data_IF_614289603385
#
_entry.id   IF_614289603385
#
_cell.length_a   1.000
_cell.length_b   1.000
_cell.length_c   1.000
_cell.angle_alpha   90.00
_cell.angle_beta   90.00
_cell.angle_gamma   90.00
#
_symmetry.space_group_name_H-M   'P 1'
#
loop_
_entity.id
_entity.type
_entity.pdbx_description
1 polymer ?
#
# COMPACT_ATOMS: atom_id res chain seq x y z
N UNK A 1 20.54 -2.25 -13.39
CA UNK A 1 19.52 -1.03 -13.20
C UNK A 1 17.83 -1.19 -13.41
N UNK A 2 17.69 -0.21 -12.89
CA UNK A 2 16.55 -0.10 -12.76
C UNK A 2 15.47 -0.48 -14.06
N UNK A 3 14.54 -0.98 -14.18
CA UNK A 3 13.84 -1.45 -15.07
C UNK A 3 12.38 -1.21 -14.84
N UNK A 4 11.70 -1.26 -13.36
CA UNK A 4 10.26 -0.96 -13.36
C UNK A 4 10.26 -0.50 -11.89
N UNK A 5 9.42 0.26 -11.63
CA UNK A 5 8.81 1.08 -10.45
C UNK A 5 7.33 -0.25 -9.86
N UNK A 6 7.60 -0.71 -9.00
CA UNK A 6 5.94 -1.08 -8.33
C UNK A 6 6.09 -0.14 -6.96
N UNK A 7 4.83 -0.09 -7.32
CA UNK A 7 4.06 1.26 -6.33
C UNK A 7 3.08 0.37 -5.36
N UNK A 8 3.01 1.07 -3.97
CA UNK A 8 2.04 0.41 -2.97
C UNK A 8 0.78 1.47 -3.81
N UNK A 9 -0.36 1.93 -3.58
CA UNK A 9 -1.21 2.46 -4.21
C UNK A 9 -1.81 3.35 -2.27
N UNK A 10 -2.61 2.87 -1.66
CA UNK A 10 -3.19 3.45 -0.52
C UNK A 10 -2.25 4.47 0.70
N UNK A 11 -1.59 5.58 0.10
CA UNK A 11 -1.34 6.33 0.98
C UNK A 11 -0.24 6.66 0.36
N UNK A 12 0.84 6.10 -1.12
CA UNK A 12 1.72 6.18 -1.95
C UNK A 12 1.08 6.87 -3.28
N UNK A 13 0.45 6.62 -3.80
CA UNK A 13 -0.19 6.77 -4.89
C UNK A 13 -1.14 7.95 -4.95
N UNK A 14 -2.21 7.44 -3.96
CA UNK A 14 -3.45 8.56 -3.68
C UNK A 14 -3.98 8.31 -2.06
N UNK A 15 -4.12 9.27 -1.62
CA UNK A 15 -4.24 10.10 -0.26
C UNK A 15 -6.01 9.24 0.42
N UNK A 16 -5.66 7.81 0.46
CA UNK A 16 -6.68 6.71 0.64
C UNK A 16 -6.14 7.10 2.37
N UNK A 17 -5.02 6.57 2.81
CA UNK A 17 -4.68 6.02 4.15
C UNK A 17 -5.11 6.78 5.20
N UNK A 18 -5.42 7.59 4.81
CA UNK A 18 -6.05 8.15 6.22
C UNK A 18 -7.83 7.96 6.86
N UNK A 19 -8.17 7.34 5.62
CA UNK A 19 -9.20 7.15 5.47
C UNK A 19 -9.21 5.43 6.41
N UNK A 20 -8.37 4.96 6.33
CA UNK A 20 -8.34 3.58 7.30
C UNK A 20 -7.96 3.79 8.47
N UNK A 21 -7.29 5.03 8.93
CA UNK A 21 -6.86 5.42 10.14
C UNK A 21 -8.06 5.99 11.22
N UNK A 22 -9.35 6.55 10.62
CA UNK A 22 -10.00 6.73 10.37
C UNK A 22 -11.26 5.48 10.50
N UNK A 23 -11.73 5.09 9.94
CA UNK A 23 -12.35 4.00 9.65
C UNK A 23 -12.44 2.75 10.13
N UNK A 24 -11.30 2.31 10.88
CA UNK A 24 -11.20 1.00 11.55
C UNK A 24 -11.25 0.92 13.09
N UNK A 25 -10.95 2.44 13.61
CA UNK A 25 -12.07 2.67 15.25
C UNK A 25 -13.18 2.53 15.19
N UNK A 26 -14.00 3.38 14.09
CA UNK A 26 -15.43 3.30 13.45
C UNK A 26 -15.88 2.48 13.31
N UNK A 27 -15.60 1.20 12.72
CA UNK A 27 -15.90 -0.28 12.73
C UNK A 27 -16.08 -0.59 13.63
N UNK A 28 -15.00 -0.72 14.33
CA UNK A 28 -14.54 -1.39 15.39
C UNK A 28 -15.91 -0.92 16.47
N UNK A 29 -16.19 0.49 16.84
CA UNK A 29 -17.34 1.02 17.31
C UNK A 29 -18.35 0.33 17.18
N UNK A 30 -18.94 0.05 15.91
CA UNK A 30 -19.99 -0.57 15.91
C UNK A 30 -20.57 -1.56 16.57
N UNK A 31 -19.50 -2.71 16.75
CA UNK A 31 -19.34 -4.06 17.66
C UNK A 31 -18.82 -4.06 19.09
N UNK A 32 -18.79 -2.72 19.87
CA UNK A 32 -18.51 -2.63 21.03
C UNK A 32 -17.30 -2.77 21.42
N UNK A 33 -15.86 -2.29 20.38
CA UNK A 33 -14.53 -2.80 20.82
C UNK A 33 -13.97 -1.04 20.34
N UNK A 34 -12.96 -0.76 20.80
CA UNK A 34 -12.27 0.41 21.25
C UNK A 34 -10.83 -0.04 20.36
N UNK A 35 -10.31 0.85 19.66
CA UNK A 35 -9.16 1.03 18.93
C UNK A 35 -8.31 2.63 18.94
N UNK A 36 -6.94 2.33 19.67
CA UNK A 36 -6.52 3.53 19.75
C UNK A 36 -5.51 3.78 18.68
N UNK A 37 -4.86 4.89 18.17
CA UNK A 37 -4.27 5.65 16.87
C UNK A 37 -3.47 4.87 16.99
N UNK A 38 -2.52 4.26 17.82
CA UNK A 38 -1.08 3.37 17.80
C UNK A 38 -1.22 2.14 16.70
N UNK A 39 -2.25 1.64 17.65
CA UNK A 39 -2.92 0.44 16.94
C UNK A 39 -3.67 0.64 15.40
N UNK A 40 -3.99 1.80 15.06
CA UNK A 40 -4.99 2.16 13.86
C UNK A 40 -3.21 2.06 12.60
N UNK A 41 -2.34 2.72 13.35
CA UNK A 41 -0.71 2.97 12.64
C UNK A 41 -0.43 1.60 12.40
N UNK A 42 -0.64 0.58 13.12
CA UNK A 42 0.07 -0.71 13.26
C UNK A 42 -0.42 -1.58 11.56
N UNK A 43 -2.05 -0.76 11.56
CA UNK A 43 -2.83 -1.99 11.00
C UNK A 43 -2.86 -1.62 9.08
N UNK A 44 -1.62 -0.63 9.02
CA UNK A 44 -1.23 0.11 7.83
C UNK A 44 -0.48 -1.40 6.73
N UNK A 45 -1.28 -1.43 5.60
CA UNK A 45 -0.95 -2.25 4.64
C UNK A 45 -0.71 -3.25 5.09
N UNK A 46 -1.40 -3.75 6.11
CA UNK A 46 -1.33 -5.25 7.24
C UNK A 46 -2.19 -6.23 6.36
N UNK A 47 -1.37 -7.26 5.52
CA UNK A 47 -2.37 -8.25 5.37
C UNK A 47 -2.88 -9.04 5.42
N UNK A 48 -3.53 -10.21 4.45
CA UNK A 48 -4.05 -11.59 5.82
C UNK A 48 -2.61 -12.32 5.45
N UNK A 49 -2.09 -13.42 6.31
CA UNK A 49 -3.18 -13.64 7.51
C UNK A 49 -2.56 -12.95 8.79
N UNK A 50 -2.06 -11.84 8.70
CA UNK A 50 -1.40 -11.25 9.21
C UNK A 50 -2.39 -10.23 10.16
N UNK A 51 -3.22 -9.46 9.47
CA UNK A 51 -4.63 -8.66 9.86
C UNK A 51 -5.77 -9.11 10.85
N UNK A 52 -5.98 -10.61 10.53
CA UNK A 52 -7.05 -11.09 11.43
C UNK A 52 -6.24 -11.45 12.69
N UNK A 53 -4.70 -12.03 12.75
CA UNK A 53 -4.30 -12.71 13.72
C UNK A 53 -4.12 -11.26 14.87
N UNK A 54 -3.66 -10.08 14.03
CA UNK A 54 -3.32 -9.19 14.99
C UNK A 54 -4.66 -8.46 16.03
N UNK A 55 -6.18 -8.75 15.21
CA UNK A 55 -7.08 -8.15 15.76
C UNK A 55 -7.77 -9.16 16.58
N UNK A 56 -7.35 -10.22 16.64
CA UNK A 56 -8.05 -11.73 17.19
C UNK A 56 -6.87 -11.22 18.74
N UNK A 57 -5.70 -10.95 18.28
CA UNK A 57 -4.51 -10.69 19.87
C UNK A 57 -5.23 -9.82 20.56
N UNK A 58 -5.54 -8.69 20.48
CA UNK A 58 -6.42 -7.67 20.91
C UNK A 58 -7.66 -7.60 21.13
N UNK A 59 -8.79 -8.38 20.65
CA UNK A 59 -9.77 -8.40 20.84
C UNK A 59 -10.69 -9.67 21.35
N UNK A 60 -9.78 -11.07 21.41
CA UNK A 60 -9.93 -12.61 21.46
C UNK A 60 -10.77 -13.09 20.29
N UNK A 61 -10.71 -14.61 20.96
CA UNK A 61 -10.72 -15.36 19.65
C UNK A 61 -12.11 -15.31 19.00
N UNK A 62 -13.15 -15.10 19.69
CA UNK A 62 -14.45 -14.77 18.94
C UNK A 62 -14.63 -13.54 17.78
N UNK A 63 -13.35 -12.75 17.91
CA UNK A 63 -13.52 -11.37 17.32
C UNK A 63 -13.65 -11.43 15.94
N UNK A 64 -14.86 -11.47 15.01
CA UNK A 64 -15.09 -11.27 13.74
C UNK A 64 -14.37 -10.44 12.36
N UNK A 65 -13.20 -10.39 12.17
CA UNK A 65 -11.97 -9.66 11.56
C UNK A 65 -13.17 -9.45 10.60
N UNK A 66 -13.71 -10.39 9.59
CA UNK A 66 -14.61 -10.23 8.20
C UNK A 66 -16.05 -9.02 8.33
N UNK A 67 -16.42 -9.15 9.36
CA UNK A 67 -17.66 -8.37 9.63
C UNK A 67 -17.16 -7.13 9.56
N UNK A 68 -16.25 -6.82 10.97
CA UNK A 68 -15.38 -5.41 10.90
C UNK A 68 -14.93 -5.01 9.82
N UNK A 69 -14.28 -5.89 8.87
CA UNK A 69 -13.74 -4.87 7.84
C UNK A 69 -14.60 -4.77 7.01
N UNK A 70 -16.06 -5.60 6.97
CA UNK A 70 -16.85 -5.60 5.88
C UNK A 70 -17.51 -4.05 6.25
N UNK A 71 -17.60 -3.86 7.47
CA UNK A 71 -18.05 -2.47 8.00
C UNK A 71 -17.13 -1.25 7.82
N UNK A 72 -15.74 -1.30 7.88
CA UNK A 72 -14.84 -0.13 7.65
C UNK A 72 -14.96 -0.21 6.20
N UNK A 73 -14.96 -0.70 5.29
CA UNK A 73 -15.24 -0.92 3.69
C UNK A 73 -16.24 -0.01 3.52
N UNK A 74 -17.60 -0.38 3.74
CA UNK A 74 -19.21 0.37 3.57
C UNK A 74 -18.31 1.95 4.10
N UNK A 75 -18.08 2.37 5.16
CA UNK A 75 -18.25 3.14 5.87
C UNK A 75 -17.22 4.29 5.16
N UNK A 76 -15.79 3.70 4.21
CA UNK A 76 -14.44 4.16 3.71
C UNK A 76 -15.21 4.59 2.41
N UNK A 77 -16.29 3.48 1.56
CA UNK A 77 -16.61 4.31 0.42
C UNK A 77 -17.62 5.28 0.56
N UNK A 78 -18.59 5.18 1.26
CA UNK A 78 -19.69 6.38 1.84
C UNK A 78 -18.48 7.83 1.27
N UNK A 79 -17.24 7.74 2.00
CA UNK A 79 -16.57 8.91 2.62
C UNK A 79 -15.59 9.30 1.28
N UNK A 80 -15.16 8.15 0.70
CA UNK A 80 -14.91 8.45 -0.60
C UNK A 80 -15.62 8.98 -2.23
N UNK A 81 -17.09 7.91 -1.76
CA UNK A 81 -17.77 8.77 -2.60
C UNK A 81 -18.25 10.60 -2.28
N UNK A 82 -18.03 10.91 -1.35
CA UNK A 82 -18.61 12.02 -1.29
C UNK A 82 -16.95 13.03 -1.30
N UNK A 83 -15.84 12.68 -1.08
CA UNK A 83 -14.78 13.58 -0.84
C UNK A 83 -14.44 13.21 -1.99
N UNK A 84 -14.24 12.54 -3.06
CA UNK A 84 -13.78 12.04 -4.05
C UNK A 84 -12.21 11.70 -3.64
N UNK A 85 -11.47 10.97 -4.69
CA UNK A 85 -9.99 10.34 -4.32
C UNK A 85 -9.41 11.57 -5.17
N UNK A 86 -8.12 11.48 -4.14
CA UNK A 86 -6.90 12.37 -5.10
C UNK A 86 -5.45 11.77 -4.98
N UNK A 87 -5.05 11.97 -5.87
CA UNK A 87 -3.45 11.28 -5.79
C UNK A 87 -2.28 12.39 -4.91
N UNK A 88 -1.40 11.52 -4.64
CA UNK A 88 -0.29 12.05 -3.69
C UNK A 88 0.44 13.43 -4.27
N UNK A 89 0.96 14.27 -4.44
CA UNK A 89 1.71 15.40 -4.82
C UNK A 89 3.14 13.85 -5.40
N UNK A 90 2.87 15.20 -6.84
CA UNK A 90 3.98 13.88 -7.64
C UNK A 90 3.51 12.94 -8.42
N UNK A 91 2.53 12.23 -8.01
CA UNK A 91 2.05 11.19 -8.48
C UNK A 91 1.95 11.07 -10.28
N UNK A 92 1.67 12.09 -10.75
CA UNK A 92 1.04 11.72 -12.09
C UNK A 92 2.28 12.45 -13.11
N UNK A 93 3.25 13.25 -12.33
CA UNK A 93 4.90 14.00 -12.31
C UNK A 93 5.53 13.11 -12.90
N UNK A 94 5.39 11.63 -11.72
CA UNK A 94 6.39 10.80 -12.09
C UNK A 94 6.35 10.04 -12.66
N UNK A 95 4.87 9.56 -12.97
CA UNK A 95 4.27 8.58 -13.70
C UNK A 95 4.53 8.56 -15.30
N UNK A 96 4.10 10.19 -15.78
CA UNK A 96 4.58 10.56 -16.90
C UNK A 96 6.30 10.19 -17.17
N UNK A 97 6.47 10.85 -16.19
CA UNK A 97 8.47 10.82 -16.50
C UNK A 97 9.08 9.19 -16.86
N UNK A 98 8.55 8.29 -15.89
CA UNK A 98 8.48 6.78 -16.07
C UNK A 98 8.07 6.73 -17.35
N UNK A 99 7.13 7.02 -17.88
CA UNK A 99 6.18 6.47 -19.26
C UNK A 99 7.43 6.93 -20.15
N UNK A 100 8.26 8.66 -20.46
CA UNK A 100 8.39 8.49 -21.33
C UNK A 100 9.92 8.24 -21.19
N UNK A 101 10.59 7.20 -20.21
CA UNK A 101 12.04 7.00 -20.00
C UNK A 101 11.59 4.98 -20.24
N UNK A 102 10.47 4.95 -20.65
CA UNK A 102 10.12 3.43 -20.93
C UNK A 102 10.85 2.66 -19.93
N UNK A 103 9.89 2.80 -18.70
CA UNK A 103 10.02 2.08 -17.23
C UNK A 103 8.90 1.35 -17.02
N UNK A 104 8.85 0.73 -16.55
CA UNK A 104 7.48 -0.75 -16.66
C UNK A 104 7.07 0.42 -15.16
N UNK A 105 5.68 -0.22 -14.92
CA UNK A 105 4.85 0.15 -13.62
C UNK A 105 3.94 -0.42 -13.27
N UNK A 106 3.83 -1.01 -12.31
CA UNK A 106 3.41 -1.73 -11.42
C UNK A 106 2.34 -1.34 -10.40
N UNK A 107 1.36 -1.76 -9.80
CA UNK A 107 0.85 -1.88 -8.37
C UNK A 107 0.46 -3.02 -7.64
N UNK A 108 1.63 -2.67 -6.42
CA UNK A 108 1.27 -4.14 -5.51
C UNK A 108 0.49 -3.40 -4.13
N UNK A 109 -0.54 -3.86 -3.65
CA UNK A 109 -1.32 -3.15 -2.60
C UNK A 109 -2.18 -4.48 -1.93
N UNK A 110 -2.67 -3.89 -1.00
CA UNK A 110 -3.70 -4.74 0.48
C UNK A 110 -4.65 -4.82 -0.10
N UNK A 111 -5.19 -3.84 -1.13
CA UNK A 111 -6.37 -3.69 -1.43
C UNK A 111 -7.14 -4.24 -2.22
N UNK A 112 -8.62 -5.24 -2.58
CA UNK A 112 -9.09 -5.80 -3.47
C UNK A 112 -8.15 -5.34 -5.17
N UNK A 113 -9.10 -5.96 -6.29
CA UNK A 113 -8.00 -5.79 -7.56
C UNK A 113 -9.70 -4.89 -8.35
N UNK A 114 -11.03 -5.31 -7.68
CA UNK A 114 -11.86 -4.36 -8.32
C UNK A 114 -11.81 -2.75 -7.24
N UNK A 115 -11.56 -2.52 -6.19
CA UNK A 115 -11.21 -1.19 -5.59
C UNK A 115 -9.77 -1.00 -6.27
N UNK A 116 -8.85 -1.20 -6.76
CA UNK A 116 -7.61 -1.03 -7.03
C UNK A 116 -7.83 -0.86 -8.57
N UNK A 117 -8.62 -0.76 -9.09
CA UNK A 117 -9.06 -0.65 -10.39
C UNK A 117 -9.98 0.47 -10.34
N UNK A 118 -11.26 0.91 -9.64
CA UNK A 118 -11.61 1.84 -9.44
C UNK A 118 -11.25 2.68 -9.16
N UNK A 119 -10.32 2.86 -8.00
CA UNK A 119 -9.67 4.38 -7.52
C UNK A 119 -8.66 4.68 -8.53
N UNK A 120 -8.02 3.62 -9.28
CA UNK A 120 -6.80 4.43 -10.17
C UNK A 120 -7.70 4.88 -11.18
N UNK A 121 -8.79 4.51 -11.91
CA UNK A 121 -9.62 4.57 -13.13
C UNK A 121 -9.67 6.14 -12.55
N UNK A 122 -10.62 6.19 -11.19
CA UNK A 122 -11.41 7.60 -10.47
C UNK A 122 -9.93 8.76 -10.71
N UNK A 123 -8.86 8.08 -10.86
CA UNK A 123 -7.97 9.37 -10.23
C UNK A 123 -7.10 9.30 -11.84
N UNK A 124 -7.46 9.19 -12.67
CA UNK A 124 -7.15 8.84 -14.33
C UNK A 124 -5.71 8.57 -14.13
N UNK A 125 -5.15 7.67 -13.06
CA UNK A 125 -3.99 7.35 -13.68
C UNK A 125 -3.58 5.74 -13.62
N UNK A 126 -4.75 5.11 -13.76
CA UNK A 126 -4.69 3.90 -14.57
C UNK A 126 -4.10 3.61 -15.24
N UNK A 127 -4.09 4.20 -16.81
CA UNK A 127 -3.04 4.10 -17.90
C UNK A 127 -1.77 3.90 -17.86
N UNK A 128 -1.06 3.95 -17.00
CA UNK A 128 -0.07 4.28 -16.46
C UNK A 128 0.86 2.63 -15.92
N UNK A 129 0.04 1.89 -15.56
CA UNK A 129 0.19 0.69 -15.19
C UNK A 129 -0.09 -0.93 -15.85
N UNK A 130 0.88 -1.44 -16.26
CA UNK A 130 1.34 -2.64 -17.40
C UNK A 130 -0.02 -3.46 -16.03
N UNK A 131 0.57 -3.46 -14.64
CA UNK A 131 0.02 -4.80 -13.50
C UNK A 131 -0.58 -4.05 -12.45
N UNK A 132 -1.50 -4.53 -11.97
CA UNK A 132 -2.08 -4.46 -11.10
C UNK A 132 -1.94 -5.98 -10.03
N UNK A 133 -1.50 -5.99 -8.79
CA UNK A 133 -1.59 -6.77 -8.10
C UNK A 133 -2.49 -6.41 -6.96
N UNK A 134 -3.25 -7.20 -6.54
CA UNK A 134 -3.75 -7.31 -5.22
C UNK A 134 -3.28 -8.45 -4.34
N UNK A 135 -3.23 -8.26 -3.07
CA UNK A 135 -2.89 -9.26 -1.76
C UNK A 135 -4.10 -10.12 -1.76
N UNK A 136 -4.99 -10.06 -2.85
CA UNK A 136 -5.86 -11.14 -2.72
C UNK A 136 -5.27 -12.46 -3.90
N UNK A 137 -4.34 -12.07 -4.85
CA UNK A 137 -3.42 -13.42 -5.58
C UNK A 137 -2.31 -13.63 -4.45
N UNK A 138 -2.05 -13.65 -3.72
CA UNK A 138 -0.73 -13.88 -3.03
C UNK A 138 -1.26 -15.18 -1.96
N UNK A 139 -0.65 -16.02 -1.44
CA UNK A 139 -1.17 -16.63 -0.20
C UNK A 139 -1.22 -15.54 1.22
N UNK A 140 0.29 -14.80 1.17
CA UNK A 140 0.11 -13.95 2.40
C UNK A 140 0.47 -12.42 1.70
N UNK A 141 0.09 -11.85 2.75
CA UNK A 141 -0.05 -10.35 2.31
C UNK A 141 1.40 -9.44 3.08
N UNK A 142 0.94 -8.46 2.99
CA UNK A 142 2.65 -7.65 3.75
C UNK A 142 2.00 -7.87 5.39
N UNK A 143 3.57 -7.85 5.76
CA UNK A 143 4.95 -7.93 5.46
C UNK A 143 5.46 -8.94 4.83
N UNK A 144 5.09 -10.00 4.37
CA UNK A 144 5.28 -11.34 3.59
C UNK A 144 6.05 -10.81 2.21
N UNK A 145 6.83 -11.02 2.00
CA UNK A 145 7.17 -10.80 0.44
C UNK A 145 6.74 -10.95 -0.71
N UNK A 146 5.62 -11.99 -0.49
CA UNK A 146 5.15 -12.71 -1.32
C UNK A 146 4.47 -11.79 -2.55
N UNK A 147 4.13 -10.56 -2.03
CA UNK A 147 2.97 -9.80 -3.29
C UNK A 147 4.07 -9.04 -4.46
N UNK A 148 5.47 -9.03 -3.51
CA UNK A 148 6.48 -8.17 -4.11
C UNK A 148 7.25 -9.40 -5.54
N UNK A 149 7.53 -10.17 -4.97
CA UNK A 149 7.82 -11.37 -5.42
C UNK A 149 7.13 -11.93 -6.58
N UNK A 150 5.73 -11.93 -6.28
CA UNK A 150 4.38 -11.70 -7.00
C UNK A 150 4.77 -10.89 -8.41
N UNK A 151 4.58 -9.97 -8.27
CA UNK A 151 4.71 -8.53 -8.99
C UNK A 151 5.67 -8.39 -9.60
N UNK A 152 7.49 -8.75 -9.42
CA UNK A 152 8.91 -8.88 -10.33
C UNK A 152 8.64 -10.16 -11.39
N UNK A 153 7.96 -11.60 -10.92
CA UNK A 153 6.99 -12.26 -11.69
C UNK A 153 6.62 -12.35 -12.82
N UNK A 154 5.43 -11.29 -12.54
CA UNK A 154 4.10 -10.66 -13.82
C UNK A 154 5.31 -10.12 -14.43
N UNK A 155 6.17 -9.58 -14.43
CA UNK A 155 6.89 -8.59 -14.92
C UNK A 155 7.90 -9.11 -16.09
N UNK A 156 8.29 -10.43 -15.15
CA UNK A 156 9.48 -11.03 -15.88
C UNK A 156 10.45 -10.55 -15.68
N UNK A 157 11.01 -9.71 -14.24
CA UNK A 157 12.00 -9.08 -13.70
C UNK A 157 12.49 -9.64 -12.77
N UNK A 158 14.00 -9.96 -12.23
CA UNK A 158 13.91 -9.98 -10.69
C UNK A 158 14.20 -9.22 -10.11
N UNK A 159 13.95 -9.44 -8.93
CA UNK A 159 13.62 -7.93 -7.76
C UNK A 159 14.37 -7.24 -7.65
N UNK A 160 15.75 -7.17 -7.59
CA UNK A 160 17.11 -6.47 -7.67
C UNK A 160 16.71 -5.49 -9.01
N UNK A 161 16.01 -5.35 -10.23
CA UNK A 161 15.68 -4.67 -11.54
C UNK A 161 14.67 -3.87 -11.03
N UNK A 162 14.05 -4.29 -9.88
CA UNK A 162 13.15 -3.52 -9.42
C UNK A 162 12.96 -2.59 -8.29
N UNK A 163 12.38 -1.33 -8.17
CA UNK A 163 11.79 -0.13 -7.32
C UNK A 163 10.88 -0.60 -6.70
N UNK A 164 10.90 -0.61 -5.46
CA UNK A 164 9.57 -0.91 -4.70
C UNK A 164 9.41 1.00 -4.38
N UNK A 165 7.70 1.31 -4.23
CA UNK A 165 7.82 2.41 -3.68
C UNK A 165 6.47 2.53 -2.81
N UNK A 166 6.78 3.01 -1.45
CA UNK A 166 5.58 2.23 -0.22
C UNK A 166 5.88 3.66 0.70
N UNK A 167 4.69 3.79 1.65
CA UNK A 167 4.67 5.02 2.78
C UNK A 167 4.47 4.04 4.20
N UNK A 168 4.47 2.69 4.07
CA UNK A 168 4.15 1.96 5.42
C UNK A 168 5.19 1.13 5.54
N UNK A 169 5.47 1.12 7.30
CA UNK A 169 6.62 0.06 7.68
C UNK A 169 6.08 -1.60 7.01
N UNK A 170 4.88 -1.79 7.33
CA UNK A 170 4.86 -3.21 6.92
C UNK A 170 5.40 -3.54 4.72
N UNK A 171 4.77 -2.65 4.55
CA UNK A 171 4.91 -2.47 3.06
C UNK A 171 6.54 -2.38 2.62
N UNK A 172 7.03 -1.37 3.22
CA UNK A 172 8.77 -1.69 3.18
C UNK A 172 9.41 -2.71 3.76
N UNK A 173 8.65 -3.62 5.04
CA UNK A 173 9.51 -4.99 4.97
C UNK A 173 9.38 -5.80 4.03
N UNK A 174 7.67 -5.83 3.78
CA UNK A 174 7.76 -6.96 2.67
C UNK A 174 8.35 -6.61 1.38
N UNK A 175 8.79 -5.29 0.58
CA UNK A 175 9.22 -5.05 -0.53
C UNK A 175 10.92 -5.60 -0.34
N UNK A 176 11.81 -5.00 1.26
CA UNK A 176 12.59 -5.18 0.89
C UNK A 176 13.01 -6.67 1.25
N UNK A 177 12.11 -7.74 1.57
CA UNK A 177 12.48 -9.09 2.43
C UNK A 177 12.27 -9.76 0.70
N UNK A 178 11.32 -8.96 -0.37
CA UNK A 178 11.27 -9.41 -1.33
C UNK A 178 12.88 -9.09 -2.71
N UNK A 179 13.73 -8.30 -2.01
CA UNK A 179 14.89 -8.01 -2.38
C UNK A 179 14.56 -7.32 -3.37
N UNK A 180 13.56 -6.51 -3.95
CA UNK A 180 13.89 -4.94 -4.51
C UNK A 180 14.47 -3.59 -3.68
N UNK A 181 14.87 -2.82 -4.49
CA UNK A 181 15.25 -1.61 -4.11
C UNK A 181 14.01 -0.48 -3.86
N UNK A 182 13.77 -0.56 -2.18
CA UNK A 182 13.13 0.40 -1.74
C UNK A 182 13.31 1.29 -1.09
N UNK A 183 12.36 2.39 -1.61
CA UNK A 183 12.20 3.75 -1.75
C UNK A 183 10.84 4.47 -0.88
N UNK A 184 10.60 4.68 0.49
CA UNK A 184 9.80 5.35 1.26
C UNK A 184 8.99 6.96 0.98
N UNK A 185 8.22 7.04 0.80
CA UNK A 185 7.39 8.28 0.70
C UNK A 185 7.01 8.28 2.06
N UNK A 186 7.37 8.95 3.36
CA UNK A 186 6.59 8.77 4.59
C UNK A 186 4.96 9.55 4.53
N UNK A 187 3.82 8.60 4.81
CA UNK A 187 2.43 9.04 5.21
C UNK A 187 2.38 9.67 6.42
N UNK A 188 1.61 8.59 7.00
CA UNK A 188 1.21 8.84 8.20
C UNK A 188 2.03 8.52 9.54
N UNK A 189 3.61 7.88 8.82
CA UNK A 189 4.73 7.33 9.93
C UNK A 189 5.98 7.61 9.03
N UNK A 190 6.90 8.53 10.15
CA UNK A 190 8.39 8.72 9.42
C UNK A 190 9.13 6.65 9.75
N UNK A 191 10.09 6.54 8.91
CA UNK A 191 10.93 5.37 9.15
C UNK A 191 11.52 6.15 10.77
N UNK A 192 11.73 4.27 11.50
CA UNK A 192 12.96 4.39 12.60
C UNK A 192 14.38 4.30 12.24
N UNK A 193 15.02 4.13 13.40
CA UNK A 193 16.31 3.36 12.75
C UNK A 193 16.38 2.24 12.05
N UNK A 194 15.55 1.56 12.73
CA UNK A 194 15.62 -0.18 11.74
C UNK A 194 14.97 -0.16 10.99
N UNK A 195 13.91 0.26 10.41
CA UNK A 195 13.16 0.49 8.74
C UNK A 195 13.90 1.56 8.01
N UNK A 196 15.08 2.16 8.34
CA UNK A 196 16.15 2.92 7.76
C UNK A 196 16.78 2.04 6.66
N UNK A 197 17.33 1.15 7.87
CA UNK A 197 18.18 0.06 7.48
C UNK A 197 18.07 -0.87 5.92
N UNK A 198 16.40 -0.62 6.13
CA UNK A 198 15.57 -1.48 4.60
C UNK A 198 15.75 -0.49 3.45
N UNK A 199 16.13 0.51 3.51
CA UNK A 199 15.77 1.56 2.60
C UNK A 199 17.24 1.85 2.16
N UNK A 200 16.58 2.28 0.49
CA UNK A 200 17.87 2.09 -0.50
C UNK A 200 17.63 3.88 -0.19
N UNK A 201 16.39 4.69 -0.20
CA UNK A 201 16.02 6.30 0.15
C UNK A 201 14.88 6.39 0.69
N UNK A 202 14.70 7.13 1.04
CA UNK A 202 13.21 7.73 1.85
C UNK A 202 13.51 9.49 1.30
N UNK A 203 12.38 9.73 0.56
CA UNK A 203 11.65 11.03 -0.23
C UNK A 203 10.50 11.60 0.40
N UNK A 204 10.69 12.89 0.49
CA UNK A 204 9.59 13.73 0.59
C UNK A 204 8.27 13.66 0.14
N UNK A 205 8.26 13.26 -1.34
CA UNK A 205 7.39 13.23 -2.09
C UNK A 205 7.76 12.11 -3.51
N UNK A 206 6.68 11.85 -4.02
CA UNK A 206 7.18 11.48 -5.21
C UNK A 206 8.14 11.85 -6.33
N UNK A 207 7.98 12.77 -6.91
CA UNK A 207 8.86 13.69 -7.61
C UNK A 207 10.12 13.48 -7.21
N UNK A 208 10.54 13.01 -5.94
CA UNK A 208 12.24 13.47 -6.02
C UNK A 208 12.48 11.92 -6.45
N UNK A 209 11.73 10.90 -7.05
CA UNK A 209 12.59 9.29 -7.02
C UNK A 209 12.63 9.73 -8.50
N UNK A 210 12.38 9.96 -10.03
CA UNK A 210 12.63 11.04 -10.37
C UNK A 210 14.38 10.53 -10.39
N UNK A 211 15.09 11.18 -9.98
CA UNK A 211 16.12 11.18 -9.61
C UNK A 211 16.96 9.78 -9.38
N UNK A 212 16.41 9.35 -8.54
CA UNK A 212 16.82 7.72 -7.98
C UNK A 212 16.73 6.24 -9.14
N UNK A 213 16.44 6.50 -10.45
CA UNK A 213 16.56 5.72 -11.22
C UNK A 213 17.74 5.90 -12.43
#
# INVERSE_FOLDING_TARGET
>A
MIRAVIFDMDGTLIDTEKYYRIFWPKALEAYGYTMTDEQALTMRSLGRPFAPRQLKDWYGEEFDYYAVRKKRKELMEEALDRDGIKCKPGAVELLEDLKKRHITTAVATATDLERTEKYLTLTGIRPYFEKLISATMVAEGKPSPDIYLYACGQLGLAPEECMAVEDSPNGVLSAYRAGCKVVMVPDQTQPDGELKKCLYACVPTLAEISHLI
#
